data_IF_624916262079
#
_entry.id   IF_624916262079
#
_cell.length_a   1.000
_cell.length_b   1.000
_cell.length_c   1.000
_cell.angle_alpha   90.00
_cell.angle_beta   90.00
_cell.angle_gamma   90.00
#
_symmetry.space_group_name_H-M   'P 1'
#
loop_
_entity.id
_entity.type
_entity.pdbx_description
1 polymer ?
#
# COMPACT_ATOMS: atom_id res chain seq x y z
N UNK A 1 6.58 10.30 10.99
CA UNK A 1 5.30 10.38 10.90
C UNK A 1 5.19 9.88 9.41
N UNK A 2 6.30 9.20 8.50
CA UNK A 2 6.17 9.09 7.21
C UNK A 2 6.32 7.70 6.83
N UNK A 3 6.41 7.16 7.69
CA UNK A 3 5.50 4.78 7.35
C UNK A 3 4.63 4.58 7.30
N UNK A 4 3.69 5.36 6.57
CA UNK A 4 2.42 4.93 5.98
C UNK A 4 2.92 4.18 5.16
N UNK A 5 3.01 2.83 5.11
CA UNK A 5 3.25 1.78 3.84
C UNK A 5 2.77 2.06 3.00
N UNK A 6 3.28 2.52 1.88
CA UNK A 6 2.36 2.30 0.26
C UNK A 6 1.49 1.61 0.21
N UNK A 7 1.07 0.34 0.35
CA UNK A 7 0.03 -0.66 0.52
C UNK A 7 -1.35 -0.32 1.22
N UNK A 8 -1.35 0.23 2.54
CA UNK A 8 -2.31 -0.09 3.39
C UNK A 8 -3.20 1.57 3.17
N UNK A 9 -2.88 2.48 2.54
CA UNK A 9 -4.09 3.55 2.06
C UNK A 9 -4.37 3.53 0.50
N UNK A 10 -3.24 3.10 0.04
CA UNK A 10 -3.24 3.22 -1.18
C UNK A 10 -4.16 2.21 -2.34
N UNK A 11 -4.20 1.05 -1.95
CA UNK A 11 -4.82 -0.08 -2.75
C UNK A 11 -6.46 0.42 -2.31
N UNK A 12 -6.81 0.49 -0.90
CA UNK A 12 -8.21 0.51 -1.07
C UNK A 12 -8.57 2.09 -1.50
N UNK A 13 -7.53 3.25 -1.61
CA UNK A 13 -7.84 4.50 -1.57
C UNK A 13 -8.55 5.51 -0.61
N UNK A 14 -7.50 5.06 0.97
CA UNK A 14 -8.24 5.62 2.14
C UNK A 14 -7.42 7.02 2.04
N UNK A 15 -8.23 8.08 1.86
CA UNK A 15 -7.01 9.61 2.04
C UNK A 15 -7.70 10.24 3.66
N UNK A 16 -8.35 9.57 4.41
CA UNK A 16 -8.69 9.70 5.97
C UNK A 16 -7.92 9.63 7.16
N UNK A 17 -6.62 9.22 6.97
CA UNK A 17 -5.30 8.77 7.38
C UNK A 17 -5.06 9.81 8.22
N UNK A 18 -5.35 10.70 9.18
CA UNK A 18 -4.84 11.85 9.80
C UNK A 18 -4.70 11.41 10.91
N UNK A 19 -4.71 10.34 11.85
CA UNK A 19 -3.91 10.11 12.67
C UNK A 19 -3.04 8.34 13.01
N UNK A 20 -2.40 7.93 13.46
CA UNK A 20 -2.25 6.60 13.43
C UNK A 20 -1.55 6.28 15.43
N UNK A 21 -2.02 5.08 15.15
CA UNK A 21 -1.77 4.39 16.81
C UNK A 21 -0.55 3.85 17.02
N UNK A 22 -0.31 3.60 18.03
CA UNK A 22 1.01 2.73 18.40
C UNK A 22 0.92 1.88 19.72
N UNK A 23 1.55 0.53 20.37
CA UNK A 23 1.21 0.40 21.12
C UNK A 23 2.08 1.34 22.32
N UNK A 24 2.13 1.90 23.42
CA UNK A 24 2.82 2.30 23.96
C UNK A 24 3.62 1.75 24.77
N UNK A 25 3.56 0.36 25.10
CA UNK A 25 4.19 -0.39 25.79
C UNK A 25 5.82 -0.44 24.99
N UNK A 26 6.00 -0.23 24.11
CA UNK A 26 6.86 -0.62 23.27
C UNK A 26 8.02 0.84 22.79
N UNK A 27 7.64 1.88 22.91
CA UNK A 27 7.92 3.01 23.31
C UNK A 27 8.04 3.92 21.51
N UNK A 28 9.24 4.04 21.05
CA UNK A 28 9.44 4.32 19.80
C UNK A 28 9.71 3.23 18.85
N UNK A 29 10.14 2.05 19.66
CA UNK A 29 10.21 1.05 18.50
C UNK A 29 9.23 -0.22 18.69
N UNK A 30 8.31 0.49 17.70
CA UNK A 30 7.41 0.01 17.51
C UNK A 30 6.70 -0.44 16.16
N UNK A 31 5.36 -0.62 15.66
CA UNK A 31 4.55 -0.28 14.29
C UNK A 31 3.69 0.10 14.35
N UNK A 32 3.39 0.86 13.19
CA UNK A 32 2.12 2.09 13.55
C UNK A 32 0.81 0.84 12.82
N UNK A 33 -0.33 0.68 14.04
CA UNK A 33 -1.51 0.14 14.17
C UNK A 33 -2.30 0.53 12.79
N UNK A 34 -2.48 -0.18 11.74
CA UNK A 34 -3.98 0.42 10.17
C UNK A 34 -5.02 0.25 11.13
N UNK A 35 -5.66 0.96 11.69
CA UNK A 35 -6.96 1.26 12.00
C UNK A 35 -8.26 1.82 11.10
N UNK A 36 -9.27 2.35 11.37
CA UNK A 36 -10.67 2.98 10.14
C UNK A 36 -9.97 3.24 8.84
N UNK A 37 -10.54 2.05 8.31
CA UNK A 37 -10.01 1.85 6.89
C UNK A 37 -11.31 1.71 6.72
N UNK A 38 -12.38 2.35 7.02
CA UNK A 38 -14.04 1.70 6.46
C UNK A 38 -13.94 2.95 5.43
N UNK A 39 -13.53 3.89 5.17
CA UNK A 39 -13.40 4.82 3.95
C UNK A 39 -12.48 4.38 2.94
N UNK A 40 -12.09 3.36 2.57
CA UNK A 40 -11.37 2.91 1.68
C UNK A 40 -12.37 1.97 1.05
N UNK A 41 -12.23 1.97 -0.56
CA UNK A 41 -12.70 1.46 -1.47
C UNK A 41 -14.03 2.05 -1.95
N UNK A 42 -13.98 3.33 -1.64
CA UNK A 42 -15.12 4.22 -2.36
C UNK A 42 -15.11 4.35 -3.82
N UNK A 43 -14.44 4.19 -4.15
CA UNK A 43 -14.11 4.35 -5.89
C UNK A 43 -12.89 3.74 -6.69
N UNK A 44 -13.29 2.98 -7.57
CA UNK A 44 -12.64 1.91 -8.33
C UNK A 44 -11.95 2.63 -9.65
N UNK A 45 -12.20 3.80 -10.22
CA UNK A 45 -12.55 4.37 -11.32
C UNK A 45 -11.49 5.55 -10.95
N UNK A 46 -11.39 5.95 -9.85
CA UNK A 46 -10.18 7.27 -9.67
C UNK A 46 -8.79 6.38 -8.53
N UNK A 47 -8.24 7.09 -8.81
CA UNK A 47 -6.36 6.80 -8.40
C UNK A 47 -6.44 8.18 -7.75
N UNK A 48 -5.88 8.36 -6.22
CA UNK A 48 -5.93 9.50 -5.64
C UNK A 48 -4.12 9.49 -5.60
N UNK A 49 -3.89 9.86 -6.21
CA UNK A 49 -2.64 10.33 -6.46
C UNK A 49 -1.43 10.70 -5.19
N UNK A 50 -2.32 11.85 -4.52
CA UNK A 50 -1.92 12.70 -2.87
C UNK A 50 -1.80 11.95 -1.99
N UNK A 51 -2.14 10.39 -2.06
CA UNK A 51 -2.05 9.27 -1.31
C UNK A 51 -0.14 9.03 -1.07
N UNK A 52 -0.14 9.09 -2.32
CA UNK A 52 1.36 9.04 -2.71
C UNK A 52 2.46 9.54 -2.21
N UNK A 53 2.31 10.93 -2.30
CA UNK A 53 2.82 11.96 -1.55
C UNK A 53 3.92 12.19 -0.63
N UNK A 54 3.62 11.24 0.22
CA UNK A 54 4.99 10.55 1.54
C UNK A 54 5.91 10.02 0.74
N UNK A 55 5.62 9.30 -0.32
CA UNK A 55 6.54 8.15 -0.91
C UNK A 55 7.09 9.01 -2.02
N UNK A 56 6.78 9.60 -2.51
CA UNK A 56 7.40 10.69 -3.70
C UNK A 56 8.49 11.88 -3.44
N UNK A 57 7.98 12.24 -1.81
CA UNK A 57 8.69 13.46 -1.26
C UNK A 57 10.12 12.79 -0.60
N UNK A 58 9.64 11.65 0.47
CA UNK A 58 11.00 10.71 0.90
C UNK A 58 12.07 10.05 0.25
N UNK A 59 11.19 9.92 -0.62
CA UNK A 59 11.83 8.49 -1.57
C UNK A 59 12.90 7.50 -1.15
N UNK A 60 12.05 6.83 -0.07
CA UNK A 60 11.92 6.29 0.68
C UNK A 60 11.53 4.47 1.13
N UNK A 61 11.18 3.61 1.33
CA UNK A 61 11.10 2.32 1.46
C UNK A 61 11.63 0.96 2.01
N UNK A 62 11.16 0.71 2.76
CA UNK A 62 11.67 -0.35 3.58
C UNK A 62 11.94 -1.27 2.31
N UNK A 63 13.28 -1.99 2.42
CA UNK A 63 13.76 -2.97 1.21
C UNK A 63 12.67 -4.54 1.33
N UNK A 64 12.20 -4.76 2.24
CA UNK A 64 11.02 -5.81 2.43
C UNK A 64 9.90 -6.22 1.90
N UNK A 65 9.45 -4.37 1.90
CA UNK A 65 7.79 -3.75 1.11
C UNK A 65 8.16 -3.54 -0.60
N UNK A 66 9.36 -3.35 -0.70
CA UNK A 66 9.86 -3.16 -2.31
C UNK A 66 9.99 -4.84 -2.99
N UNK A 67 10.64 -5.58 -2.44
CA UNK A 67 10.37 -7.32 -3.09
C UNK A 67 9.21 -7.70 -3.04
N UNK A 68 8.13 -7.49 -2.05
CA UNK A 68 7.20 -7.80 -1.99
C UNK A 68 6.04 -7.48 -2.71
N UNK A 69 6.22 -5.94 -2.99
CA UNK A 69 5.48 -5.24 -4.45
C UNK A 69 5.80 -5.98 -5.92
N UNK A 70 7.57 -6.14 -5.96
CA UNK A 70 8.37 -6.97 -7.12
C UNK A 70 7.65 -7.93 -7.09
N UNK A 71 7.63 -8.83 -6.35
CA UNK A 71 6.59 -10.59 -6.29
C UNK A 71 5.08 -10.59 -6.92
N UNK A 72 4.43 -9.08 -6.57
CA UNK A 72 2.55 -9.13 -6.65
C UNK A 72 2.84 -8.55 -7.91
N UNK A 73 3.64 -8.06 -8.67
CA UNK A 73 3.89 -7.71 -9.65
C UNK A 73 4.02 -8.44 -10.85
N UNK A 74 4.19 -10.03 -10.15
CA UNK A 74 4.36 -10.94 -11.26
C UNK A 74 2.97 -11.74 -12.00
N UNK A 75 2.88 -11.78 -13.01
CA UNK A 75 1.30 -12.38 -12.85
C UNK A 75 0.96 -13.56 -12.42
N UNK A 76 1.90 -14.42 -12.22
CA UNK A 76 1.82 -16.04 -11.00
C UNK A 76 1.02 -15.31 -9.74
N UNK A 77 1.50 -14.22 -9.17
CA UNK A 77 1.25 -13.13 -7.53
C UNK A 77 0.38 -12.45 -8.13
N UNK A 78 -0.81 -12.12 -8.69
CA UNK A 78 -1.63 -10.60 -9.39
C UNK A 78 -2.46 -10.96 -7.96
N UNK A 79 -2.33 -9.56 -7.51
CA UNK A 79 -2.65 -8.91 -6.51
C UNK A 79 -4.27 -9.13 -5.98
N UNK A 80 -4.82 -8.89 -7.22
CA UNK A 80 -6.52 -9.02 -7.50
C UNK A 80 -7.22 -10.69 -7.18
N UNK A 81 -6.36 -11.56 -7.68
CA UNK A 81 -6.54 -12.72 -7.55
C UNK A 81 -6.04 -13.02 -6.27
N UNK A 82 -4.77 -12.85 -5.53
CA UNK A 82 -4.53 -13.14 -4.50
C UNK A 82 -5.41 -12.55 -3.13
N UNK A 83 -6.55 -10.92 -3.58
CA UNK A 83 -7.04 -10.44 -2.50
C UNK A 83 -8.34 -11.43 -2.79
N UNK A 84 -9.79 -11.65 -3.40
CA UNK A 84 -10.40 -12.26 -3.75
C UNK A 84 -9.86 -13.39 -3.28
N UNK A 85 -8.96 -14.58 -3.54
CA UNK A 85 -8.77 -15.91 -3.10
C UNK A 85 -9.09 -15.58 -1.19
N UNK A 86 -8.39 -14.68 -0.64
CA UNK A 86 -8.12 -14.61 0.69
C UNK A 86 -9.43 -14.05 1.49
N UNK A 87 -10.22 -13.78 0.48
CA UNK A 87 -11.74 -12.96 0.68
C UNK A 87 -12.81 -14.12 0.74
N UNK A 88 -12.88 -15.16 0.50
CA UNK A 88 -13.10 -15.98 0.00
C UNK A 88 -14.41 -16.84 1.22
N UNK A 89 -13.59 -17.40 2.42
CA UNK A 89 -13.82 -17.97 3.51
C UNK A 89 -14.76 -16.99 4.42
N UNK A 90 -15.01 -15.62 3.61
CA UNK A 90 -16.03 -14.85 4.65
C UNK A 90 -17.48 -14.95 4.20
N UNK A 91 -18.54 -14.65 5.00
CA UNK A 91 -19.54 -15.18 4.95
C UNK A 91 -20.15 -13.78 3.83
N UNK A 92 -19.68 -13.07 3.55
CA UNK A 92 -20.11 -11.71 2.64
C UNK A 92 -19.29 -11.61 1.32
N UNK A 93 -18.95 -12.31 1.41
CA UNK A 93 -18.03 -13.43 -0.25
C UNK A 93 -19.41 -13.21 -1.37
N UNK A 94 -18.82 -11.89 -2.52
CA UNK A 94 -18.24 -11.14 -2.57
C UNK A 94 -18.08 -9.89 -1.74
N UNK A 95 -16.54 -10.07 -0.71
CA UNK A 95 -16.46 -8.63 -0.61
C UNK A 95 -16.22 -7.63 -1.09
N UNK A 96 -15.49 -7.49 -2.19
CA UNK A 96 -15.18 -6.67 -3.12
C UNK A 96 -15.74 -7.22 -4.36
N UNK A 97 -16.15 -6.21 -5.08
CA UNK A 97 -16.38 -6.04 -6.75
C UNK A 97 -15.22 -6.14 -7.36
N UNK A 98 -15.30 -6.99 -8.43
CA UNK A 98 -14.40 -7.02 -9.79
C UNK A 98 -13.69 -5.60 -10.15
N UNK A 99 -14.92 -4.50 -10.64
CA UNK A 99 -13.70 -3.47 -10.55
C UNK A 99 -12.49 -2.60 -9.79
N UNK A 100 -12.96 -3.08 -8.42
CA UNK A 100 -12.24 -2.59 -7.12
C UNK A 100 -10.52 -3.60 -7.18
N UNK A 101 -10.82 -5.03 -7.31
CA UNK A 101 -9.60 -5.76 -7.84
C UNK A 101 -8.63 -5.76 -8.64
N UNK A 102 -9.69 -4.87 -9.81
CA UNK A 102 -8.82 -4.41 -10.87
C UNK A 102 -7.94 -3.34 -10.86
N UNK A 103 -8.68 -2.28 -10.12
CA UNK A 103 -7.76 -1.05 -9.48
C UNK A 103 -6.84 -1.05 -8.78
N UNK A 104 -6.65 -2.47 -8.12
CA UNK A 104 -5.66 -2.92 -7.00
C UNK A 104 -4.62 -3.05 -7.47
N UNK A 105 -4.97 -3.69 -9.00
CA UNK A 105 -4.03 -4.03 -9.80
C UNK A 105 -3.34 -3.35 -10.80
N UNK A 106 -4.03 -2.07 -11.05
CA UNK A 106 -3.51 -0.94 -11.74
C UNK A 106 -2.93 -0.02 -10.40
N UNK A 107 -3.58 0.36 -9.72
CA UNK A 107 -2.43 1.17 -8.68
C UNK A 107 -1.40 0.41 -7.93
N UNK A 108 -0.92 -1.26 -8.27
CA UNK A 108 0.74 -1.79 -7.86
C UNK A 108 0.86 -1.23 -9.08
N UNK A 109 0.94 -1.24 -9.99
CA UNK A 109 1.85 -0.64 -11.44
C UNK A 109 2.34 0.52 -11.25
N UNK A 110 1.19 1.80 -10.67
CA UNK A 110 1.95 2.84 -10.76
C UNK A 110 2.46 2.75 -9.68
N UNK A 111 2.71 2.22 -8.40
CA UNK A 111 3.29 2.55 -7.63
C UNK A 111 4.56 1.40 -7.89
N UNK A 112 4.88 0.80 -8.18
CA UNK A 112 6.05 -0.43 -8.68
C UNK A 112 7.01 1.07 -10.31
N UNK A 113 6.17 1.51 -10.88
CA UNK A 113 6.82 2.57 -11.57
C UNK A 113 7.27 3.62 -10.78
N UNK A 114 6.47 4.19 -9.67
CA UNK A 114 7.30 5.49 -8.77
C UNK A 114 8.45 4.88 -8.10
N UNK A 115 8.14 3.40 -7.44
CA UNK A 115 9.73 3.41 -7.35
C UNK A 115 10.73 2.65 -7.71
N UNK A 116 10.58 2.47 -9.22
CA UNK A 116 11.56 2.27 -10.10
C UNK A 116 12.14 3.55 -10.76
N UNK A 117 11.56 5.00 -10.71
CA UNK A 117 11.72 6.11 -11.14
C UNK A 117 12.34 7.03 -9.86
N UNK A 118 12.21 6.58 -8.78
CA UNK A 118 13.33 6.96 -7.46
C UNK A 118 14.13 6.11 -7.55
N UNK A 119 14.34 5.00 -7.84
CA UNK A 119 15.69 4.29 -7.07
C UNK A 119 17.12 4.87 -8.22
N UNK A 120 17.54 5.89 -9.03
CA UNK A 120 17.87 6.46 -9.78
C UNK A 120 18.27 7.35 -8.83
N UNK A 121 17.53 8.05 -7.74
CA UNK A 121 17.58 9.21 -6.98
C UNK A 121 18.02 8.62 -5.57
N UNK A 122 17.91 7.63 -5.11
CA UNK A 122 18.51 7.27 -3.77
C UNK A 122 19.48 7.69 -3.49
N UNK A 123 20.14 8.52 -2.52
CA UNK A 123 21.23 8.46 -2.35
C UNK A 123 21.91 7.49 -1.53
N UNK A 124 23.15 6.93 -1.96
CA UNK A 124 24.32 5.38 -1.98
C UNK A 124 24.05 5.03 -0.22
N UNK A 125 24.10 4.47 0.61
CA UNK A 125 23.70 3.71 1.31
C UNK A 125 24.42 4.28 2.40
N UNK A 126 23.75 5.74 3.46
CA UNK A 126 24.31 6.37 4.07
C UNK A 126 24.72 5.33 5.18
N UNK A 127 26.23 5.24 5.50
CA UNK A 127 26.96 4.73 6.75
C UNK A 127 27.28 5.39 7.98
N UNK A 128 26.22 5.46 8.74
CA UNK A 128 26.43 5.74 10.10
C UNK A 128 25.02 5.16 10.96
#
# INVERSE_FOLDING_TARGET
MFYSLPGTNWYPGNMDRHHYETFEKFGNETFIIHLDNGRGFGKHSHDEMSILVPLLQCCRVRKSTHLRLQLLAKEEYKLSVLMAESMTRDRLDPILIQPHLDAMDRRLRLVSDLLASLAPLAPGPRTR
#
